data_IF_368145809863
#
_entry.id   IF_368145809863
#
_cell.length_a   1.000
_cell.length_b   1.000
_cell.length_c   1.000
_cell.angle_alpha   90.00
_cell.angle_beta   90.00
_cell.angle_gamma   90.00
#
_symmetry.space_group_name_H-M   'P 1'
#
loop_
_entity.id
_entity.type
_entity.pdbx_description
1 polymer ?
#
# COMPACT_ATOMS: atom_id res chain seq x y z
N UNK A 1 20.95 -19.75 -8.63
CA UNK A 1 20.36 -20.64 -8.39
C UNK A 1 18.90 -20.68 -7.99
N UNK A 2 18.02 -20.15 -7.11
CA UNK A 2 17.00 -19.80 -6.75
C UNK A 2 15.81 -19.75 -7.48
N UNK A 3 16.44 -18.30 -8.35
CA UNK A 3 16.03 -18.51 -9.90
C UNK A 3 15.48 -19.26 -10.99
N UNK A 4 16.55 -19.89 -11.35
CA UNK A 4 16.70 -21.07 -12.29
C UNK A 4 16.01 -22.68 -11.81
N UNK A 5 16.22 -22.49 -10.48
CA UNK A 5 15.17 -23.25 -9.89
C UNK A 5 13.56 -23.32 -10.06
N UNK A 6 13.28 -21.73 -9.57
CA UNK A 6 11.34 -21.29 -9.85
C UNK A 6 11.04 -22.07 -11.54
N UNK A 7 12.28 -21.51 -12.58
CA UNK A 7 11.53 -21.68 -14.03
C UNK A 7 11.31 -22.95 -14.17
N UNK A 8 12.12 -24.18 -13.74
CA UNK A 8 11.42 -25.39 -13.44
C UNK A 8 11.00 -26.12 -12.87
N UNK A 9 10.15 -25.65 -11.76
CA UNK A 9 9.36 -25.97 -11.14
C UNK A 9 8.18 -24.84 -10.84
N UNK A 10 7.70 -24.57 -11.27
CA UNK A 10 6.56 -23.32 -10.97
C UNK A 10 6.44 -22.71 -9.48
N UNK A 11 6.93 -22.89 -8.69
CA UNK A 11 6.88 -22.63 -7.35
C UNK A 11 5.74 -21.54 -7.49
N UNK A 12 5.02 -21.68 -6.09
CA UNK A 12 4.25 -20.60 -6.04
C UNK A 12 4.48 -18.74 -5.89
N UNK A 13 4.01 -17.98 -6.30
CA UNK A 13 4.13 -16.31 -6.32
C UNK A 13 4.39 -16.28 -4.74
N UNK A 14 3.84 -16.71 -3.72
CA UNK A 14 3.83 -16.23 -2.38
C UNK A 14 5.13 -16.88 -1.48
N UNK A 15 5.21 -18.38 -2.37
CA UNK A 15 6.66 -18.83 -1.81
C UNK A 15 7.78 -18.32 -2.04
N UNK A 16 7.61 -17.80 -3.13
CA UNK A 16 8.62 -17.39 -4.01
C UNK A 16 8.88 -15.83 -3.07
N UNK A 17 7.93 -14.99 -2.97
CA UNK A 17 8.07 -13.98 -2.57
C UNK A 17 8.95 -14.16 -0.51
N UNK A 18 8.62 -14.91 0.24
CA UNK A 18 8.84 -15.51 1.32
C UNK A 18 10.14 -15.52 1.54
N UNK A 19 11.06 -16.02 0.41
CA UNK A 19 12.35 -16.62 -0.01
C UNK A 19 13.32 -15.58 0.07
N UNK A 20 12.86 -14.24 -0.87
CA UNK A 20 13.04 -13.54 -1.53
C UNK A 20 14.07 -12.60 -0.21
N UNK A 21 13.61 -12.18 0.76
CA UNK A 21 14.22 -11.22 1.85
C UNK A 21 15.94 -12.02 2.27
N UNK A 22 15.51 -13.59 2.54
CA UNK A 22 16.56 -13.77 2.60
C UNK A 22 18.34 -13.86 1.83
N UNK A 23 17.58 -13.45 0.82
CA UNK A 23 18.45 -13.57 -0.60
C UNK A 23 19.45 -11.97 -0.50
N UNK A 24 20.93 -12.06 -0.34
CA UNK A 24 21.21 -10.86 -0.72
C UNK A 24 21.42 -10.07 -1.87
N UNK A 25 20.65 -8.62 -2.14
CA UNK A 25 20.23 -7.90 -3.73
C UNK A 25 21.57 -7.71 -4.86
N UNK A 26 22.85 -8.13 -4.38
CA UNK A 26 23.55 -8.44 -5.14
C UNK A 26 23.72 -9.63 -5.86
N UNK A 27 22.73 -10.12 -5.28
CA UNK A 27 23.05 -11.19 -6.09
C UNK A 27 21.56 -12.17 -7.43
N UNK A 28 20.73 -10.53 -6.82
CA UNK A 28 19.78 -10.65 -7.91
C UNK A 28 19.57 -9.88 -8.69
N UNK A 29 19.03 -10.09 -10.06
CA UNK A 29 19.04 -9.77 -11.04
C UNK A 29 18.11 -8.56 -11.24
N UNK A 30 18.70 -7.46 -12.13
CA UNK A 30 18.39 -6.07 -11.85
C UNK A 30 16.59 -5.87 -11.51
N UNK A 31 16.08 -6.56 -13.09
CA UNK A 31 14.23 -6.68 -12.97
C UNK A 31 13.68 -7.32 -11.45
N UNK A 32 14.55 -8.11 -10.42
CA UNK A 32 14.04 -8.46 -9.69
C UNK A 32 14.23 -7.42 -8.45
N UNK A 33 14.81 -6.61 -8.50
CA UNK A 33 15.22 -6.35 -7.19
C UNK A 33 14.41 -5.54 -6.38
N UNK A 34 13.30 -4.67 -7.09
CA UNK A 34 12.27 -4.30 -6.62
C UNK A 34 11.30 -5.26 -5.78
N UNK A 35 11.02 -6.79 -6.35
CA UNK A 35 10.11 -7.34 -6.25
C UNK A 35 10.90 -8.14 -4.89
N UNK A 36 12.25 -7.77 -5.11
CA UNK A 36 13.10 -8.74 -3.48
C UNK A 36 13.04 -7.27 -2.40
N UNK A 37 12.96 -6.55 -3.05
CA UNK A 37 13.33 -4.98 -1.48
C UNK A 37 11.66 -5.10 -0.88
N UNK A 38 10.58 -5.25 -1.82
CA UNK A 38 9.10 -5.27 -1.66
C UNK A 38 8.78 -6.22 -0.83
N UNK A 39 9.38 -7.70 -1.17
CA UNK A 39 9.54 -8.71 0.01
C UNK A 39 9.94 -8.31 1.92
N UNK A 40 11.40 -7.87 1.18
CA UNK A 40 11.69 -7.54 2.77
C UNK A 40 11.35 -6.27 3.76
N UNK A 41 10.80 -5.18 2.79
CA UNK A 41 9.89 -4.26 3.38
C UNK A 41 8.54 -4.95 4.27
N UNK A 42 8.28 -5.80 3.54
CA UNK A 42 6.30 -6.88 3.83
C UNK A 42 7.37 -7.56 4.88
N UNK A 43 7.93 -8.50 5.16
CA UNK A 43 8.65 -9.19 6.26
C UNK A 43 8.78 -8.55 7.08
N UNK A 44 9.12 -7.18 7.89
CA UNK A 44 8.96 -6.18 8.46
C UNK A 44 7.86 -5.50 8.74
N UNK A 45 7.02 -5.29 7.49
CA UNK A 45 5.44 -4.89 7.93
C UNK A 45 4.89 -6.20 8.85
N UNK A 46 5.08 -6.72 8.92
CA UNK A 46 4.23 -8.50 9.43
C UNK A 46 4.97 -9.05 10.42
N UNK A 47 6.62 -8.74 10.83
CA UNK A 47 6.83 -9.28 11.93
C UNK A 47 7.16 -7.88 13.22
N UNK A 48 7.44 -6.74 13.01
CA UNK A 48 7.66 -5.81 13.66
C UNK A 48 6.13 -5.56 14.60
N UNK A 49 6.43 -5.43 15.81
CA UNK A 49 5.32 -5.20 16.54
C UNK A 49 5.21 -3.70 16.63
N UNK A 50 5.95 -2.92 16.52
CA UNK A 50 5.41 -1.67 15.93
C UNK A 50 4.69 -1.29 14.93
N UNK A 51 5.12 -2.19 13.85
CA UNK A 51 4.34 -1.92 12.61
C UNK A 51 2.58 -2.16 12.51
N UNK A 52 1.87 -0.85 12.12
CA UNK A 52 0.19 -1.22 11.86
C UNK A 52 -0.50 -1.98 11.22
N UNK A 53 0.73 -2.83 10.67
CA UNK A 53 0.79 -4.44 10.15
C UNK A 53 1.20 -6.04 10.35
N UNK A 54 1.13 -5.50 11.91
CA UNK A 54 1.58 -6.62 13.17
C UNK A 54 0.76 -7.63 12.97
N UNK A 55 1.17 -8.99 12.48
CA UNK A 55 0.25 -10.60 12.46
C UNK A 55 -1.07 -10.16 11.20
N UNK A 56 -0.97 -8.95 10.91
CA UNK A 56 -2.05 -9.05 9.79
C UNK A 56 -1.91 -9.49 8.29
N UNK A 57 -0.50 -9.95 8.09
CA UNK A 57 0.06 -10.51 6.79
C UNK A 57 -0.38 -12.39 6.87
N UNK A 58 -0.84 -12.71 6.15
CA UNK A 58 -0.67 -14.09 5.17
C UNK A 58 0.42 -14.13 4.92
N UNK A 59 1.17 -15.63 5.43
CA UNK A 59 2.32 -15.60 4.66
C UNK A 59 2.11 -17.04 4.30
N UNK A 60 3.13 -17.90 3.83
CA UNK A 60 3.43 -19.48 3.96
C UNK A 60 3.54 -19.96 5.52
N UNK A 61 4.11 -19.46 6.28
CA UNK A 61 4.40 -19.98 7.78
C UNK A 61 3.21 -19.48 8.41
N UNK A 62 1.95 -18.35 8.04
CA UNK A 62 1.57 -18.02 9.15
C UNK A 62 -0.05 -17.56 8.30
N UNK A 63 -0.98 -18.33 8.87
CA UNK A 63 -2.40 -18.08 8.61
C UNK A 63 -3.29 -17.39 9.23
N UNK A 64 -3.15 -16.49 10.06
CA UNK A 64 -4.06 -15.51 11.31
C UNK A 64 -4.19 -14.66 10.56
N UNK A 65 -3.58 -13.74 9.64
CA UNK A 65 -3.91 -12.28 9.26
C UNK A 65 -4.95 -11.98 8.78
N UNK A 66 -5.58 -11.04 8.27
CA UNK A 66 -6.70 -10.50 7.08
C UNK A 66 -6.15 -10.07 5.81
N UNK A 67 -4.78 -9.88 5.71
CA UNK A 67 -4.52 -9.74 4.08
C UNK A 67 -3.83 -10.58 3.66
N UNK A 68 -3.74 -10.75 2.44
CA UNK A 68 -3.14 -11.67 1.51
C UNK A 68 -1.21 -10.85 1.10
N UNK A 69 -0.34 -11.74 1.08
CA UNK A 69 0.38 -11.04 0.89
C UNK A 69 0.89 -10.49 0.35
N UNK A 70 0.67 -10.84 -1.41
CA UNK A 70 0.36 -10.28 -2.63
C UNK A 70 -0.21 -9.38 -2.63
N UNK A 71 -1.75 -8.64 -1.66
CA UNK A 71 -2.19 -7.96 -1.66
C UNK A 71 -1.22 -6.64 -1.25
N UNK A 72 -0.35 -7.05 -0.15
CA UNK A 72 0.38 -5.77 -0.08
C UNK A 72 1.66 -5.25 -0.33
N UNK A 73 2.44 -6.63 -0.74
CA UNK A 73 3.78 -6.87 -1.67
C UNK A 73 3.66 -6.02 -2.72
N UNK A 74 2.55 -6.29 -4.14
CA UNK A 74 2.54 -5.22 -5.38
C UNK A 74 2.25 -4.21 -4.48
N UNK A 75 1.93 -3.65 -4.07
CA UNK A 75 1.59 -2.35 -4.38
C UNK A 75 3.10 -1.35 -3.97
N UNK A 76 3.37 -2.01 -2.84
CA UNK A 76 5.33 -1.52 -2.62
C UNK A 76 5.85 -1.88 -3.44
N UNK A 77 6.43 -3.17 -4.23
CA UNK A 77 7.18 -3.02 -5.68
C UNK A 77 6.43 -2.20 -6.47
N UNK A 78 4.98 -2.01 -6.85
CA UNK A 78 5.37 -0.59 -7.76
C UNK A 78 5.77 0.90 -7.41
N UNK A 79 5.48 0.79 -6.14
CA UNK A 79 5.98 2.49 -5.91
C UNK A 79 7.79 2.25 -5.36
N UNK A 80 8.30 1.25 -5.42
CA UNK A 80 10.05 1.07 -5.84
C UNK A 80 10.25 1.01 -7.21
N UNK A 81 9.39 0.75 -8.08
CA UNK A 81 9.58 1.04 -9.64
C UNK A 81 9.18 2.39 -10.09
N UNK A 82 8.53 3.10 -9.33
CA UNK A 82 8.33 4.37 -9.53
C UNK A 82 10.14 5.44 -8.96
N UNK A 83 10.84 5.42 -9.07
CA UNK A 83 12.07 5.90 -8.65
C UNK A 83 12.16 7.31 -8.62
N UNK A 84 11.07 8.07 -9.26
CA UNK A 84 10.93 9.37 -9.37
C UNK A 84 10.12 10.12 -8.38
N UNK A 85 9.30 9.57 -7.66
CA UNK A 85 8.49 9.76 -6.08
C UNK A 85 8.72 9.31 -5.63
N UNK A 86 8.13 8.51 -4.28
CA UNK A 86 8.65 7.96 -3.17
C UNK A 86 10.09 7.10 -2.77
N UNK A 87 10.69 6.45 -3.90
CA UNK A 87 11.74 6.30 -3.64
C UNK A 87 12.96 7.35 -3.59
N UNK A 88 12.50 8.19 -4.94
CA UNK A 88 13.38 9.58 -5.21
C UNK A 88 13.85 10.32 -3.75
N UNK A 89 12.18 10.16 -2.87
CA UNK A 89 12.45 11.44 -1.15
C UNK A 89 13.44 10.56 0.00
N UNK A 90 13.47 8.75 -0.62
CA UNK A 90 14.33 8.11 0.31
C UNK A 90 15.63 7.53 -0.25
N UNK A 91 15.66 8.10 -1.27
CA UNK A 91 17.44 7.98 -1.82
C UNK A 91 18.46 9.06 -1.57
N UNK A 92 19.87 8.56 -1.17
CA UNK A 92 20.77 9.68 -1.04
C UNK A 92 21.66 10.35 -2.08
N UNK A 93 21.83 11.07 -1.91
CA UNK A 93 22.91 11.65 -3.26
C UNK A 93 23.82 10.77 -3.33
N UNK A 94 24.14 9.55 -2.87
CA UNK A 94 25.09 8.63 -3.35
C UNK A 94 24.33 7.54 -3.82
N UNK A 95 22.94 7.78 -4.11
CA UNK A 95 22.12 6.76 -4.90
C UNK A 95 21.79 5.27 -3.77
N UNK A 96 21.90 5.36 -2.05
CA UNK A 96 21.57 4.41 -1.44
C UNK A 96 20.06 5.08 -0.87
N UNK A 97 19.39 4.01 -1.01
CA UNK A 97 17.76 3.74 -0.56
C UNK A 97 18.12 3.57 0.42
N UNK A 98 17.43 4.79 1.68
CA UNK A 98 17.25 4.52 3.31
C UNK A 98 15.98 3.62 3.18
N UNK A 99 16.39 2.51 3.67
CA UNK A 99 14.70 1.32 3.94
C UNK A 99 14.31 1.41 5.92
N UNK A 100 14.78 2.40 6.13
CA UNK A 100 13.97 2.88 7.61
C UNK A 100 13.45 3.89 7.05
N UNK A 101 13.70 4.86 6.64
CA UNK A 101 12.65 6.05 6.23
C UNK A 101 11.81 5.80 5.47
N UNK A 102 12.08 5.06 4.38
CA UNK A 102 10.82 4.13 3.84
C UNK A 102 9.76 3.56 4.66
N UNK A 103 10.15 2.39 5.76
CA UNK A 103 9.98 1.62 6.74
C UNK A 103 8.66 2.78 7.73
N UNK A 104 9.57 4.07 8.20
CA UNK A 104 8.95 4.57 8.66
C UNK A 104 7.79 5.57 7.86
N UNK A 105 8.04 5.94 7.11
CA UNK A 105 6.80 6.74 6.22
C UNK A 105 5.54 6.10 6.42
N UNK A 106 5.90 4.44 6.17
CA UNK A 106 5.59 3.33 5.31
C UNK A 106 4.03 3.26 6.98
N UNK A 107 4.82 3.30 8.03
CA UNK A 107 4.15 2.78 9.65
C UNK A 107 3.29 4.23 9.92
N UNK A 108 3.90 5.48 9.39
CA UNK A 108 3.04 6.74 9.94
C UNK A 108 1.97 6.81 9.17
N UNK A 109 2.08 6.31 7.77
CA UNK A 109 1.03 6.12 7.03
C UNK A 109 -0.08 5.48 7.30
N UNK A 110 0.30 4.45 7.39
CA UNK A 110 -0.83 3.15 7.80
C UNK A 110 -1.45 3.30 9.29
N UNK A 111 -0.37 3.72 10.24
CA UNK A 111 -1.10 4.09 11.26
C UNK A 111 -2.32 5.19 11.65
N UNK A 112 -1.85 5.80 10.89
CA UNK A 112 -2.77 7.42 10.16
C UNK A 112 -4.07 6.83 9.70
N UNK A 113 -3.66 5.72 8.56
CA UNK A 113 -4.95 5.47 7.64
C UNK A 113 -5.68 4.41 8.89
N UNK A 114 -4.80 3.62 9.21
CA UNK A 114 -6.00 2.78 10.69
C UNK A 114 -6.62 3.65 11.88
N UNK A 115 -6.21 5.14 12.51
CA UNK A 115 -7.16 5.44 12.88
C UNK A 115 -8.04 6.13 12.33
N UNK A 116 -8.26 6.69 11.00
CA UNK A 116 -9.13 7.74 10.73
C UNK A 116 -10.34 6.93 9.60
N UNK A 117 -9.71 5.52 9.44
CA UNK A 117 -10.28 4.33 8.85
C UNK A 117 -10.90 3.18 10.06
N UNK A 118 -10.76 3.46 10.88
CA UNK A 118 -10.82 2.04 11.81
C UNK A 118 -12.00 1.40 11.87
N UNK A 119 -13.09 1.74 11.43
CA UNK A 119 -14.24 1.16 11.10
C UNK A 119 -14.39 -0.16 10.52
N UNK A 120 -13.32 0.33 9.12
CA UNK A 120 -12.78 -0.73 8.21
C UNK A 120 -11.39 -1.26 8.38
N UNK A 121 -10.99 -0.97 9.57
CA UNK A 121 -9.17 -1.56 9.70
C UNK A 121 -9.15 -2.81 10.43
N UNK A 122 -8.56 -3.86 9.92
CA UNK A 122 -8.40 -4.89 10.71
C UNK A 122 -9.60 -6.08 10.98
N UNK A 123 -10.23 -5.67 9.58
CA UNK A 123 -11.40 -6.65 9.73
C UNK A 123 -11.07 -7.48 8.14
N UNK A 124 -12.00 -8.68 8.12
CA UNK A 124 -12.01 -9.45 6.77
C UNK A 124 -12.11 -8.76 5.40
N UNK A 125 -11.34 -9.24 4.70
CA UNK A 125 -11.01 -8.67 3.35
C UNK A 125 -12.81 -9.07 2.27
N UNK A 126 -13.78 -9.43 3.17
CA UNK A 126 -15.01 -9.66 2.50
C UNK A 126 -16.20 -8.37 3.44
N UNK A 127 -15.64 -8.27 4.25
CA UNK A 127 -16.08 -6.69 5.12
C UNK A 127 -15.76 -5.76 4.95
N UNK A 128 -14.71 -5.80 4.69
CA UNK A 128 -13.66 -4.37 3.97
C UNK A 128 -13.00 -4.43 3.05
N UNK A 129 -13.26 -3.29 2.15
CA UNK A 129 -12.62 -2.65 1.00
C UNK A 129 -10.91 -2.48 1.13
N UNK A 130 -11.17 -1.58 2.37
CA UNK A 130 -9.57 -0.78 2.74
C UNK A 130 -8.53 -2.21 2.73
N UNK A 131 -9.05 -3.50 3.56
CA UNK A 131 -8.15 -5.01 3.72
C UNK A 131 -8.46 -5.34 2.49
N UNK A 132 -9.14 -5.14 1.69
CA UNK A 132 -9.17 -5.93 0.39
C UNK A 132 -7.38 -5.71 -0.48
N UNK A 133 -7.23 -6.42 -1.36
CA UNK A 133 -6.30 -5.86 -2.54
C UNK A 133 -6.12 -4.49 -3.45
N UNK A 134 -7.35 -4.51 -3.23
CA UNK A 134 -8.07 -3.09 -4.10
C UNK A 134 -7.67 -1.79 -3.35
N UNK A 135 -8.68 -1.80 -1.90
CA UNK A 135 -7.92 -0.77 -1.71
C UNK A 135 -6.83 -0.56 -1.09
N UNK A 136 -6.35 -1.61 -0.59
CA UNK A 136 -4.61 -1.30 -0.31
C UNK A 136 -3.49 -0.99 -1.27
N UNK A 137 -4.15 -1.28 -2.53
CA UNK A 137 -3.34 -0.90 -3.76
C UNK A 137 -3.32 0.83 -3.64
N UNK A 138 -4.77 1.16 -3.77
CA UNK A 138 -5.39 2.63 -3.88
C UNK A 138 -5.04 3.46 -2.85
N UNK A 139 -4.51 3.22 -1.54
CA UNK A 139 -4.41 3.86 -0.68
C UNK A 139 -3.01 3.96 -0.44
N UNK A 140 -1.81 2.74 -1.17
CA UNK A 140 -0.27 3.05 -1.03
C UNK A 140 -0.32 3.85 -2.23
N UNK A 141 -1.14 3.63 -3.49
CA UNK A 141 -0.81 4.54 -4.77
C UNK A 141 -1.24 6.02 -4.38
N UNK A 142 -1.74 6.67 -3.05
CA UNK A 142 -1.93 7.91 -2.69
C UNK A 142 -0.99 8.03 -1.77
N UNK A 143 -0.43 7.58 -1.04
CA UNK A 143 0.89 7.48 0.32
C UNK A 143 1.90 8.61 0.01
N UNK A 144 2.33 8.73 -1.16
CA UNK A 144 3.54 9.63 -1.87
C UNK A 144 2.87 11.07 -2.25
N UNK A 145 1.68 11.38 -2.35
CA UNK A 145 1.11 12.56 -2.50
C UNK A 145 0.25 13.19 -1.57
N UNK A 146 -0.05 12.58 -0.45
CA UNK A 146 0.25 12.54 0.87
C UNK A 146 1.20 13.13 1.44
N UNK A 147 2.10 12.40 1.81
CA UNK A 147 3.56 13.02 2.24
C UNK A 147 4.43 14.08 1.05
N UNK A 148 3.96 14.16 0.18
CA UNK A 148 4.72 15.18 -0.37
C UNK A 148 4.06 16.66 -0.62
N UNK A 149 2.40 16.74 0.00
CA UNK A 149 1.97 17.12 0.38
C UNK A 149 1.96 18.14 2.32
N UNK A 150 2.53 16.99 2.97
CA UNK A 150 2.83 17.68 4.53
C UNK A 150 4.27 18.25 4.46
N UNK A 151 3.95 19.21 5.47
CA UNK A 151 5.33 20.03 6.11
C UNK A 151 6.79 19.51 5.86
N UNK A 152 6.28 18.40 7.11
CA UNK A 152 7.73 17.50 7.14
C UNK A 152 8.12 16.84 5.51
N UNK A 153 9.23 16.47 5.45
CA UNK A 153 9.52 15.61 4.28
C UNK A 153 9.16 14.33 4.67
N UNK A 154 9.03 13.90 6.46
CA UNK A 154 8.84 12.70 6.80
C UNK A 154 7.77 12.86 7.97
N UNK A 155 6.59 12.98 7.64
CA UNK A 155 6.12 13.53 8.44
C UNK A 155 5.37 12.44 9.53
N UNK A 156 4.91 12.78 10.72
CA UNK A 156 4.00 12.35 11.82
C UNK A 156 2.41 11.75 11.63
N UNK A 157 2.64 10.85 12.10
CA UNK A 157 1.46 9.90 12.07
C UNK A 157 -0.01 11.41 12.09
N UNK A 158 -0.13 12.75 13.45
CA UNK A 158 -1.23 13.17 13.08
C UNK A 158 -1.17 14.42 12.05
N UNK A 159 -0.22 14.53 11.36
CA UNK A 159 -0.34 15.65 10.29
C UNK A 159 -0.76 14.48 9.33
N UNK A 160 -0.43 13.18 8.71
CA UNK A 160 -1.50 12.44 8.02
C UNK A 160 -2.84 12.15 7.86
N UNK A 161 -3.17 12.18 9.07
CA UNK A 161 -4.14 12.31 10.02
C UNK A 161 -4.99 13.16 9.12
N UNK A 162 -4.39 14.49 9.50
CA UNK A 162 -5.28 15.64 9.16
C UNK A 162 -5.50 15.68 7.75
N UNK A 163 -4.64 15.12 6.92
CA UNK A 163 -5.03 15.12 5.13
C UNK A 163 -5.65 14.02 4.33
N UNK A 164 -5.85 12.43 5.22
CA UNK A 164 -6.51 11.60 5.04
C UNK A 164 -7.99 11.98 5.66
N UNK A 165 -8.28 12.76 6.98
CA UNK A 165 -9.23 13.08 7.40
C UNK A 165 -10.12 13.96 6.06
N UNK A 166 -9.73 14.62 5.57
CA UNK A 166 -10.10 15.15 3.79
C UNK A 166 -10.74 14.29 3.10
N UNK A 167 -10.24 13.16 3.05
CA UNK A 167 -11.03 12.57 1.68
C UNK A 167 -12.15 11.18 2.53
N UNK A 168 -11.91 11.18 3.74
CA UNK A 168 -12.38 10.02 4.65
C UNK A 168 -14.29 9.99 4.30
N UNK A 169 -14.70 11.55 4.22
CA UNK A 169 -16.20 11.43 3.84
C UNK A 169 -16.51 10.83 2.34
N UNK A 170 -15.59 10.74 1.62
CA UNK A 170 -15.72 10.42 0.54
C UNK A 170 -15.26 8.81 0.09
N UNK A 171 -14.64 8.11 0.54
CA UNK A 171 -14.22 6.91 1.28
C UNK A 171 -14.99 5.65 1.73
N UNK A 172 -15.90 4.57 0.78
CA UNK A 172 -16.24 3.80 1.74
C UNK A 172 -16.25 2.27 1.22
N UNK A 173 -15.52 2.03 2.57
CA UNK A 173 -14.92 1.22 2.51
C UNK A 173 -15.77 -0.60 3.29
N UNK A 174 -16.86 -0.02 3.77
CA UNK A 174 -17.38 -0.85 4.12
C UNK A 174 -19.20 -0.61 4.25
N UNK A 175 -20.08 -1.70 4.06
CA UNK A 175 -21.52 -1.78 3.60
C UNK A 175 -22.32 -0.50 4.45
N UNK A 176 -21.82 -0.29 5.45
CA UNK A 176 -22.12 1.24 6.45
C UNK A 176 -21.83 2.45 6.15
N UNK A 177 -21.01 2.30 5.12
CA UNK A 177 -20.35 3.67 4.13
C UNK A 177 -21.29 4.13 3.12
N UNK A 178 -22.25 3.13 2.83
CA UNK A 178 -22.90 3.66 1.75
C UNK A 178 -22.32 3.30 0.09
N UNK A 179 -22.44 3.18 -0.98
CA UNK A 179 -21.50 3.07 -2.05
C UNK A 179 -20.92 4.25 -2.43
N UNK A 180 -19.88 3.77 -3.17
CA UNK A 180 -18.70 4.97 -4.30
C UNK A 180 -20.30 5.77 -5.14
N UNK A 181 -19.81 7.36 -5.29
CA UNK A 181 -20.68 8.02 -6.17
C UNK A 181 -19.61 8.45 -7.03
N UNK A 182 -19.99 8.98 -8.07
CA UNK A 182 -19.60 9.81 -8.84
C UNK A 182 -17.76 9.13 -9.13
N UNK A 183 -17.76 8.06 -9.35
CA UNK A 183 -16.38 7.19 -9.71
C UNK A 183 -15.52 7.76 -10.47
N UNK A 184 -16.03 8.14 -11.58
CA UNK A 184 -15.66 8.63 -12.81
C UNK A 184 -16.12 9.88 -13.50
N UNK A 185 -15.90 10.60 -14.26
CA UNK A 185 -16.22 12.08 -15.17
C UNK A 185 -17.41 11.73 -15.39
N UNK A 186 -18.16 10.51 -15.48
CA UNK A 186 -19.35 10.39 -16.17
C UNK A 186 -20.36 9.88 -14.93
N UNK A 187 -20.10 10.20 -13.55
CA UNK A 187 -21.21 9.71 -12.55
C UNK A 187 -21.47 8.38 -12.61
N UNK A 188 -20.50 7.74 -12.63
CA UNK A 188 -20.46 6.13 -12.34
C UNK A 188 -20.23 6.03 -10.72
N UNK A 189 -21.73 5.41 -10.42
CA UNK A 189 -21.86 4.65 -9.12
C UNK A 189 -21.66 3.35 -8.76
N UNK A 190 -20.56 2.96 -8.07
CA UNK A 190 -20.11 1.45 -7.75
C UNK A 190 -20.76 1.15 -6.24
N UNK A 191 -21.32 0.02 -5.70
CA UNK A 191 -21.52 -0.47 -4.62
C UNK A 191 -20.24 -0.35 -3.68
N UNK A 192 -20.29 -0.32 -2.72
CA UNK A 192 -19.11 -0.24 -1.73
C UNK A 192 -18.18 -1.08 -1.59
N UNK A 193 -18.45 -2.67 -2.29
CA UNK A 193 -17.52 -3.90 -2.04
C UNK A 193 -17.50 -4.10 -4.12
N UNK A 194 -17.82 -3.13 -5.24
CA UNK A 194 -17.76 -3.55 -6.41
C UNK A 194 -16.71 -3.22 -7.36
N UNK A 195 -15.49 -2.80 -6.13
CA UNK A 195 -14.23 -2.68 -6.92
C UNK A 195 -13.63 -4.17 -7.11
N UNK A 196 -13.38 -4.74 -8.19
CA UNK A 196 -12.56 -5.80 -8.51
C UNK A 196 -10.85 -5.60 -7.89
N UNK A 197 -10.65 -6.87 -7.71
CA UNK A 197 -8.80 -7.01 -7.62
C UNK A 197 -8.52 -7.31 -8.88
N UNK A 198 -8.83 -6.61 -9.92
CA UNK A 198 -8.32 -6.56 -11.19
C UNK A 198 -7.52 -5.26 -11.60
N UNK A 199 -6.36 -5.00 -12.92
CA UNK A 199 -5.62 -3.92 -12.99
C UNK A 199 -6.61 -2.46 -13.16
N UNK A 200 -7.88 -2.98 -13.97
CA UNK A 200 -8.88 -2.01 -13.95
C UNK A 200 -9.69 -1.21 -12.89
N UNK A 201 -9.89 -2.34 -11.67
CA UNK A 201 -10.73 -1.96 -10.43
C UNK A 201 -9.71 -1.27 -9.99
N UNK A 202 -8.23 -1.59 -9.94
CA UNK A 202 -7.19 -0.71 -9.28
C UNK A 202 -7.17 0.51 -9.97
N UNK A 203 -6.81 0.79 -11.06
CA UNK A 203 -6.62 2.04 -11.57
C UNK A 203 -8.05 2.92 -11.40
N UNK A 204 -9.40 2.34 -11.35
CA UNK A 204 -10.67 2.97 -11.31
C UNK A 204 -10.62 4.09 -10.36
N UNK A 205 -10.28 3.09 -9.05
CA UNK A 205 -10.28 3.32 -7.61
C UNK A 205 -9.13 4.07 -7.11
N UNK A 206 -8.10 3.87 -7.68
CA UNK A 206 -6.59 5.13 -7.76
C UNK A 206 -6.73 5.91 -8.06
N UNK A 207 -7.83 6.15 -9.00
CA UNK A 207 -7.92 7.66 -9.75
C UNK A 207 -9.02 8.51 -8.85
N UNK A 208 -10.03 7.72 -8.58
CA UNK A 208 -11.04 8.50 -8.03
C UNK A 208 -10.44 9.00 -6.22
N UNK A 209 -9.76 8.53 -5.82
CA UNK A 209 -8.99 8.88 -4.44
C UNK A 209 -8.18 10.14 -4.71
N UNK A 210 -7.37 9.50 -6.07
CA UNK A 210 -6.52 10.38 -5.87
C UNK A 210 -7.10 12.07 -6.50
N UNK A 211 -8.03 12.02 -7.50
CA UNK A 211 -8.91 12.83 -7.89
C UNK A 211 -9.53 13.85 -6.95
N UNK A 212 -10.18 13.26 -6.35
CA UNK A 212 -10.73 13.54 -4.31
C UNK A 212 -9.40 14.52 -3.63
N UNK A 213 -8.99 13.67 -2.80
CA UNK A 213 -7.49 13.97 -2.32
C UNK A 213 -7.29 15.33 -3.18
N UNK A 214 -6.38 15.23 -4.44
CA UNK A 214 -6.52 16.63 -5.39
C UNK A 214 -7.32 18.09 -5.09
N UNK A 215 -8.54 17.67 -5.45
CA UNK A 215 -9.70 18.31 -5.07
C UNK A 215 -9.76 18.98 -3.54
N UNK A 216 -9.94 17.92 -2.51
CA UNK A 216 -10.34 18.72 -1.20
C UNK A 216 -9.01 19.18 -0.68
N UNK A 217 -8.06 19.43 -1.07
CA UNK A 217 -6.68 20.11 -0.70
C UNK A 217 -7.00 21.08 -1.51
N UNK A 218 -7.23 21.00 -2.35
CA UNK A 218 -7.69 22.76 -3.06
C UNK A 218 -8.08 23.54 -2.35
N UNK A 219 -9.50 22.93 -1.52
CA UNK A 219 -10.19 23.75 -1.49
C UNK A 219 -10.22 24.14 -0.14
N UNK A 220 -9.86 23.10 1.00
CA UNK A 220 -8.81 23.12 2.55
C UNK A 220 -7.97 24.12 2.27
N UNK A 221 -7.08 24.42 1.42
CA UNK A 221 -6.09 25.74 1.40
C UNK A 221 -5.07 25.25 2.05
N UNK A 222 -4.50 24.56 2.75
CA UNK A 222 -3.74 23.64 3.21
C UNK A 222 -2.27 23.71 2.52
#
# INVERSE_FOLDING_TARGET
HFYKLNLSKNLPPNLIASLLPGIPLTNIGEAMKPAAMAATLVEHLWKDAQSPFYSMINTPLYRGGVISLNSIKKPIEELIKDSNNFIGMNTSSAGIIDKELILKDIYNYWEAASKVFSHAWNIRSTESRLMHGVGLWAMFMLMPKVIEKCHDEHPGVEEIITHLGLIAPYCHWTAEDGDWENVDSFGLNITWNGFENTASGKTLISKYINRTYRDVIRDATL
#
